data_IF_486339232689
#
_entry.id   IF_486339232689
#
_cell.length_a   1.000
_cell.length_b   1.000
_cell.length_c   1.000
_cell.angle_alpha   90.00
_cell.angle_beta   90.00
_cell.angle_gamma   90.00
#
_symmetry.space_group_name_H-M   'P 1'
#
loop_
_entity.id
_entity.type
_entity.pdbx_description
1 polymer ?
#
# COMPACT_ATOMS: atom_id res chain seq x y z
N UNK A 1 -16.41 -10.96 -9.47
CA UNK A 1 -16.27 -9.56 -7.79
C UNK A 1 -15.58 -8.08 -9.19
N UNK A 2 -15.33 -7.29 -8.56
CA UNK A 2 -14.83 -6.29 -9.30
C UNK A 2 -13.63 -6.00 -8.70
N UNK A 3 -12.73 -6.41 -9.13
CA UNK A 3 -11.37 -6.42 -8.34
C UNK A 3 -11.42 -4.43 -8.13
N UNK A 4 -9.85 -4.49 -6.91
CA UNK A 4 -9.11 -3.04 -6.96
C UNK A 4 -9.22 -2.47 -7.89
N UNK A 5 -8.26 -3.21 -8.74
CA UNK A 5 -7.78 -2.46 -10.16
C UNK A 5 -8.19 -2.82 -11.12
N UNK A 6 -8.84 -1.82 -11.62
CA UNK A 6 -9.71 -2.02 -13.11
C UNK A 6 -8.77 -2.39 -14.00
N UNK A 7 -7.63 -2.12 -14.07
CA UNK A 7 -6.56 -2.67 -15.22
C UNK A 7 -5.89 -3.80 -15.28
N UNK A 8 -5.87 -4.56 -14.21
CA UNK A 8 -6.22 -6.11 -14.08
C UNK A 8 -7.27 -7.42 -14.36
N UNK A 9 -8.64 -6.33 -14.88
CA UNK A 9 -9.55 -7.14 -15.26
C UNK A 9 -9.85 -7.29 -16.46
N UNK A 10 -10.13 -8.92 -16.49
CA UNK A 10 -10.21 -9.40 -17.86
C UNK A 10 -12.01 -9.92 -18.41
N UNK A 11 -12.64 -9.05 -19.06
CA UNK A 11 -13.62 -9.38 -19.25
C UNK A 11 -14.20 -9.77 -20.66
N UNK A 12 -13.06 -10.50 -21.21
CA UNK A 12 -13.50 -11.32 -22.47
C UNK A 12 -14.62 -12.52 -22.33
N UNK A 13 -14.71 -13.19 -21.37
CA UNK A 13 -15.75 -14.08 -21.31
C UNK A 13 -17.21 -13.82 -21.80
N UNK A 14 -17.44 -12.32 -21.32
CA UNK A 14 -18.53 -11.32 -21.55
C UNK A 14 -18.94 -11.38 -23.22
N UNK A 15 -18.22 -11.68 -23.87
CA UNK A 15 -17.72 -11.65 -25.54
C UNK A 15 -19.21 -12.96 -25.73
N UNK A 16 -19.54 -14.02 -25.17
CA UNK A 16 -20.56 -14.95 -24.39
C UNK A 16 -21.83 -13.78 -23.96
N UNK A 17 -22.90 -13.71 -24.91
CA UNK A 17 -23.71 -13.02 -23.70
C UNK A 17 -24.93 -13.93 -22.76
N UNK A 18 -24.60 -15.49 -23.06
CA UNK A 18 -25.22 -16.16 -21.97
C UNK A 18 -24.10 -15.68 -20.12
N UNK A 19 -23.19 -14.85 -20.42
CA UNK A 19 -22.39 -14.72 -19.37
C UNK A 19 -22.82 -13.69 -18.72
N UNK A 20 -23.62 -12.27 -19.70
CA UNK A 20 -24.16 -11.57 -19.00
C UNK A 20 -24.97 -11.27 -18.21
N UNK A 21 -25.15 -11.03 -16.61
CA UNK A 21 -25.94 -10.79 -15.75
C UNK A 21 -25.97 -9.93 -14.83
N UNK A 22 -25.66 -8.61 -15.27
CA UNK A 22 -25.34 -7.11 -14.57
C UNK A 22 -25.70 -6.64 -15.71
N UNK A 23 -26.47 -5.25 -15.41
CA UNK A 23 -27.00 -4.28 -16.40
C UNK A 23 -25.08 -3.85 -16.76
N UNK A 24 -24.45 -3.35 -16.23
CA UNK A 24 -22.97 -2.90 -16.55
C UNK A 24 -22.12 -3.72 -17.30
N UNK A 25 -22.53 -5.35 -17.45
CA UNK A 25 -22.05 -5.84 -18.24
C UNK A 25 -21.60 -5.41 -19.87
N UNK A 26 -22.76 -4.58 -20.03
CA UNK A 26 -22.56 -4.02 -21.79
C UNK A 26 -21.94 -2.98 -21.30
N UNK A 27 -20.90 -2.68 -20.40
CA UNK A 27 -20.25 -1.64 -20.81
C UNK A 27 -19.16 -1.81 -20.38
N UNK A 28 -18.72 -3.32 -20.14
CA UNK A 28 -17.25 -4.04 -19.71
C UNK A 28 -17.37 -4.83 -21.31
N UNK A 29 -18.00 -4.91 -21.88
CA UNK A 29 -17.44 -5.89 -23.70
C UNK A 29 -18.49 -5.26 -24.69
N UNK A 30 -17.85 -4.06 -25.31
CA UNK A 30 -18.25 -3.03 -26.60
C UNK A 30 -17.27 -4.12 -27.85
N UNK A 31 -17.94 -5.00 -28.63
CA UNK A 31 -17.50 -5.42 -29.62
C UNK A 31 -17.42 -4.13 -30.55
N UNK A 32 -16.12 -4.14 -31.26
CA UNK A 32 -16.07 -3.19 -32.01
C UNK A 32 -15.64 -3.49 -33.45
N UNK A 33 -15.82 -5.00 -33.51
CA UNK A 33 -15.80 -5.77 -35.41
C UNK A 33 -16.64 -6.90 -34.86
N UNK A 34 -17.36 -8.16 -36.25
CA UNK A 34 -17.69 -9.03 -35.97
C UNK A 34 -16.98 -10.21 -35.53
N UNK A 35 -16.66 -10.11 -35.54
CA UNK A 35 -15.33 -11.30 -34.56
C UNK A 35 -15.56 -11.18 -33.61
N UNK A 36 -15.89 -9.92 -32.94
CA UNK A 36 -15.65 -9.75 -31.50
C UNK A 36 -13.75 -9.64 -30.96
N UNK A 37 -12.84 -9.93 -31.58
CA UNK A 37 -11.10 -9.45 -31.45
C UNK A 37 -10.82 -8.22 -30.80
N UNK A 38 -11.79 -6.90 -31.63
CA UNK A 38 -11.51 -5.96 -31.05
C UNK A 38 -12.50 -5.49 -30.24
N UNK A 39 -12.43 -4.73 -28.75
CA UNK A 39 -13.08 -5.02 -27.97
C UNK A 39 -13.00 -4.15 -26.84
N UNK A 40 -14.09 -2.68 -26.32
CA UNK A 40 -13.49 -1.50 -25.50
C UNK A 40 -14.15 -2.19 -24.19
N UNK A 41 -13.81 -1.99 -22.63
CA UNK A 41 -14.43 -2.04 -21.74
C UNK A 41 -14.07 -0.41 -21.21
N UNK A 42 -15.56 0.06 -20.39
CA UNK A 42 -15.00 0.64 -19.40
C UNK A 42 -15.20 -0.08 -17.97
N UNK A 43 -14.42 1.09 -17.05
CA UNK A 43 -14.57 1.05 -15.51
C UNK A 43 -14.83 2.31 -14.79
N UNK A 44 -15.10 2.04 -13.70
CA UNK A 44 -15.00 3.31 -13.09
C UNK A 44 -15.17 3.22 -11.33
N UNK A 45 -14.71 3.73 -10.48
CA UNK A 45 -14.47 3.45 -9.01
C UNK A 45 -14.84 4.66 -8.47
N UNK A 46 -15.99 5.11 -7.87
CA UNK A 46 -16.04 6.42 -6.97
C UNK A 46 -16.16 5.85 -5.41
N UNK A 47 -15.19 6.56 -4.72
CA UNK A 47 -14.79 6.40 -3.00
C UNK A 47 -14.83 7.62 -2.73
N UNK A 48 -16.25 7.65 -1.68
CA UNK A 48 -16.41 8.62 -0.32
C UNK A 48 -15.36 7.97 0.73
N UNK A 49 -15.25 8.67 1.40
CA UNK A 49 -14.12 8.63 2.47
C UNK A 49 -14.73 9.36 3.30
N UNK A 50 -14.56 9.39 4.86
CA UNK A 50 -14.08 10.11 5.54
C UNK A 50 -13.62 9.90 6.97
N UNK A 51 -13.04 10.12 7.63
CA UNK A 51 -12.20 10.19 8.36
C UNK A 51 -12.09 11.52 9.90
N UNK A 52 -12.57 10.69 11.07
CA UNK A 52 -12.65 11.60 12.47
C UNK A 52 -11.21 11.20 13.60
N UNK A 53 -10.09 12.08 13.68
CA UNK A 53 -9.15 11.93 14.61
C UNK A 53 -9.60 13.07 15.71
N UNK A 54 -9.70 12.66 17.24
CA UNK A 54 -10.13 13.01 18.29
C UNK A 54 -9.00 14.11 18.90
N UNK A 55 -7.88 13.45 18.24
CA UNK A 55 -6.24 13.92 18.61
C UNK A 55 -5.02 13.04 17.51
N UNK A 56 -5.31 14.20 16.30
CA UNK A 56 -4.32 13.76 15.14
C UNK A 56 -2.91 13.24 15.88
N UNK A 57 -2.44 12.19 15.41
CA UNK A 57 -0.84 11.76 14.87
C UNK A 57 -0.25 12.03 16.65
N UNK A 58 -0.76 11.62 17.27
CA UNK A 58 -0.55 11.66 18.70
C UNK A 58 -0.63 12.90 19.56
N UNK A 59 -1.56 13.68 18.99
CA UNK A 59 -1.55 15.28 19.20
C UNK A 59 -0.40 16.09 18.61
N UNK A 60 0.00 15.29 18.03
CA UNK A 60 1.12 16.42 17.51
C UNK A 60 0.94 17.38 16.45
N UNK A 61 -0.57 17.68 15.65
CA UNK A 61 -1.25 18.09 15.38
C UNK A 61 -1.97 19.10 16.63
N UNK A 62 -2.16 20.17 16.09
CA UNK A 62 -2.94 21.05 17.52
C UNK A 62 -4.46 20.76 16.87
N UNK A 63 -4.92 20.57 16.03
CA UNK A 63 -6.09 20.00 15.67
C UNK A 63 -6.87 19.00 16.96
N UNK A 64 -7.92 19.42 17.46
CA UNK A 64 -9.21 18.60 18.12
C UNK A 64 -10.45 17.98 17.41
N UNK A 65 -10.71 16.69 17.61
CA UNK A 65 -11.58 16.11 16.88
C UNK A 65 -12.10 16.31 15.71
N UNK A 66 -11.20 16.15 14.89
CA UNK A 66 -10.86 16.59 13.17
C UNK A 66 -11.71 15.69 12.54
N UNK A 67 -12.54 15.99 11.53
CA UNK A 67 -13.23 15.51 10.65
C UNK A 67 -13.01 15.41 9.37
N UNK A 68 -12.28 14.96 8.46
CA UNK A 68 -11.49 14.81 6.85
C UNK A 68 -12.88 14.17 6.50
N UNK A 69 -13.11 14.67 4.95
CA UNK A 69 -14.47 13.94 3.94
C UNK A 69 -12.83 14.18 2.24
N UNK A 70 -13.28 12.73 1.67
CA UNK A 70 -13.06 13.04 0.29
C UNK A 70 -13.62 12.64 -0.29
N UNK A 71 -13.61 12.72 -1.68
CA UNK A 71 -14.59 11.56 -2.83
C UNK A 71 -12.94 11.79 -3.93
N UNK A 72 -12.92 10.43 -4.28
CA UNK A 72 -12.58 10.00 -5.47
C UNK A 72 -12.98 9.62 -6.78
N UNK A 73 -13.23 10.15 -7.83
CA UNK A 73 -13.45 9.19 -9.15
C UNK A 73 -12.22 8.89 -9.79
N UNK A 74 -12.12 7.30 -10.80
CA UNK A 74 -11.23 6.66 -11.80
C UNK A 74 -12.08 6.48 -12.01
N UNK A 75 -12.28 6.94 -13.56
CA UNK A 75 -13.26 5.99 -14.87
C UNK A 75 -11.94 5.66 -15.69
N UNK A 76 -12.10 4.81 -16.31
CA UNK A 76 -10.99 3.87 -17.21
C UNK A 76 -11.79 3.18 -18.74
N UNK A 77 -10.87 3.60 -19.53
CA UNK A 77 -11.33 2.87 -20.93
C UNK A 77 -10.10 1.62 -21.10
N UNK A 78 -10.42 0.64 -21.59
CA UNK A 78 -9.88 -0.95 -22.13
C UNK A 78 -9.92 -1.41 -23.15
N UNK A 79 -8.95 -0.74 -24.24
CA UNK A 79 -9.30 -1.14 -25.58
C UNK A 79 -8.40 -2.57 -26.13
N UNK A 80 -9.24 -3.59 -26.31
CA UNK A 80 -8.58 -4.55 -26.84
C UNK A 80 -8.30 -5.28 -28.57
N UNK A 81 -7.14 -5.12 -28.84
CA UNK A 81 -7.02 -5.16 -30.30
C UNK A 81 -6.60 -6.49 -30.71
N UNK A 82 -7.18 -7.49 -31.09
CA UNK A 82 -7.13 -8.80 -30.95
C UNK A 82 -6.12 -9.74 -29.83
N UNK A 83 -5.39 -10.38 -30.23
CA UNK A 83 -4.78 -10.92 -28.77
C UNK A 83 -3.40 -10.92 -28.44
N UNK A 84 -3.39 -9.34 -29.05
CA UNK A 84 -1.63 -9.27 -28.12
C UNK A 84 -1.55 -7.91 -28.06
N UNK A 85 -2.33 -6.88 -28.49
CA UNK A 85 -2.42 -5.49 -28.10
C UNK A 85 -3.49 -4.82 -27.10
N UNK A 86 -3.02 -4.28 -25.95
CA UNK A 86 -4.38 -3.41 -25.38
C UNK A 86 -3.51 -2.34 -25.19
N UNK A 87 -4.37 -1.51 -24.85
CA UNK A 87 -4.63 0.40 -24.63
C UNK A 87 -5.42 0.59 -23.74
N UNK A 88 -4.79 1.03 -22.27
CA UNK A 88 -5.50 1.43 -21.26
C UNK A 88 -5.43 2.97 -21.40
N UNK A 89 -6.31 3.59 -21.15
CA UNK A 89 -6.38 4.99 -20.50
C UNK A 89 -7.57 4.70 -18.95
N UNK A 90 -7.11 5.83 -18.07
CA UNK A 90 -7.61 6.00 -16.58
C UNK A 90 -7.35 7.51 -16.78
N UNK A 91 -8.61 8.26 -16.20
CA UNK A 91 -8.72 10.25 -15.80
C UNK A 91 -9.01 9.38 -14.14
N UNK A 92 -8.64 10.74 -13.22
CA UNK A 92 -8.95 10.83 -11.42
C UNK A 92 -9.41 12.32 -11.61
N UNK A 93 -10.50 12.15 -11.18
CA UNK A 93 -10.26 13.73 -9.77
C UNK A 93 -10.69 13.71 -8.63
N UNK A 94 -10.28 13.99 -7.78
CA UNK A 94 -10.56 14.28 -6.90
C UNK A 94 -10.73 15.54 -5.81
N UNK A 95 -11.24 15.35 -4.59
CA UNK A 95 -12.12 17.05 -3.72
C UNK A 95 -11.66 15.98 -2.06
N UNK A 96 -11.60 17.11 -1.56
CA UNK A 96 -11.35 17.09 -0.09
C UNK A 96 -11.72 18.28 0.77
N UNK A 97 -12.61 18.07 2.26
CA UNK A 97 -13.02 19.03 2.59
C UNK A 97 -13.37 18.49 4.31
N UNK A 98 -13.87 19.34 5.11
CA UNK A 98 -13.97 18.74 6.72
C UNK A 98 -13.94 20.09 7.42
N UNK A 99 -13.75 19.45 8.74
CA UNK A 99 -14.32 20.67 9.66
C UNK A 99 -12.89 19.76 10.65
N UNK A 100 -11.91 21.62 11.33
CA UNK A 100 -10.60 21.73 11.48
C UNK A 100 -9.72 20.40 10.92
N UNK A 101 -9.81 19.79 9.73
CA UNK A 101 -8.65 19.19 8.92
C UNK A 101 -7.29 19.73 8.45
N UNK A 102 -6.79 18.48 8.75
CA UNK A 102 -5.21 18.51 8.95
C UNK A 102 -4.58 18.05 7.60
N UNK A 103 -3.37 18.14 7.35
CA UNK A 103 -2.70 16.95 6.50
C UNK A 103 -3.68 16.88 5.06
N UNK A 104 -3.78 17.92 4.39
CA UNK A 104 -4.30 18.31 2.98
C UNK A 104 -3.48 18.70 2.28
N UNK A 105 -2.59 17.98 1.73
CA UNK A 105 -1.32 18.53 0.56
C UNK A 105 -2.65 18.08 -0.54
N UNK A 106 -1.45 18.11 -1.68
CA UNK A 106 -1.73 18.03 -3.16
C UNK A 106 -2.10 16.48 -3.39
N UNK A 107 -1.71 15.68 -2.87
CA UNK A 107 -2.27 14.64 -3.01
C UNK A 107 -4.15 13.62 -2.19
N UNK A 108 -4.53 15.25 -1.87
CA UNK A 108 -6.09 14.81 -1.56
C UNK A 108 -7.05 15.42 -2.66
N UNK A 109 -6.27 16.62 -3.40
CA UNK A 109 -7.20 16.88 -3.99
C UNK A 109 -6.32 17.52 -5.92
N UNK A 110 -7.31 16.83 -6.59
CA UNK A 110 -7.51 17.21 -7.96
C UNK A 110 -8.44 17.95 -9.14
N UNK A 111 -7.72 18.20 -9.83
CA UNK A 111 -8.53 18.56 -11.14
C UNK A 111 -8.73 17.21 -12.13
N UNK A 112 -8.87 16.98 -13.09
CA UNK A 112 -8.68 15.70 -13.64
C UNK A 112 -7.87 15.94 -14.45
N UNK A 113 -7.08 14.39 -14.33
CA UNK A 113 -5.98 14.12 -14.59
C UNK A 113 -5.65 12.78 -14.98
N UNK A 114 -4.86 12.44 -15.50
CA UNK A 114 -4.59 11.09 -16.56
C UNK A 114 -3.62 10.31 -14.86
N UNK A 115 -4.37 9.48 -14.91
CA UNK A 115 -4.04 8.62 -13.62
C UNK A 115 -3.02 7.27 -14.24
N UNK A 116 -3.37 6.65 -15.75
CA UNK A 116 -3.52 5.84 -16.36
C UNK A 116 -3.24 5.95 -17.65
N UNK A 117 -2.25 5.49 -18.49
CA UNK A 117 -1.98 5.73 -19.92
C UNK A 117 -1.16 4.63 -20.20
N UNK A 118 -1.48 2.80 -20.47
CA UNK A 118 -0.37 3.02 -21.19
C UNK A 118 -0.41 1.95 -22.54
N UNK A 119 0.52 1.34 -23.26
CA UNK A 119 0.12 0.12 -24.25
C UNK A 119 0.71 -1.23 -23.44
N UNK A 120 -0.10 -2.02 -23.42
CA UNK A 120 0.47 -3.78 -23.26
C UNK A 120 0.77 -4.51 -24.30
N UNK A 121 1.65 -5.04 -24.25
CA UNK A 121 1.79 -6.03 -25.38
C UNK A 121 1.86 -7.54 -24.59
N UNK A 122 1.37 -8.71 -25.28
CA UNK A 122 1.49 -9.70 -24.75
C UNK A 122 1.58 -11.09 -25.87
N UNK A 123 2.08 -12.54 -25.17
CA UNK A 123 2.30 -13.57 -26.02
C UNK A 123 3.22 -14.52 -25.51
N UNK A 124 2.76 -15.97 -26.24
CA UNK A 124 3.58 -16.96 -25.92
C UNK A 124 4.98 -17.15 -26.49
N UNK A 125 5.64 -16.72 -25.83
CA UNK A 125 7.12 -17.29 -26.63
C UNK A 125 8.50 -17.81 -25.04
N UNK A 126 9.20 -18.71 -25.66
CA UNK A 126 9.69 -19.66 -24.49
C UNK A 126 9.02 -20.30 -23.24
N UNK A 127 8.15 -21.42 -23.62
CA UNK A 127 7.32 -21.87 -22.99
C UNK A 127 6.51 -21.17 -21.41
N UNK A 128 6.60 -19.33 -22.30
CA UNK A 128 5.75 -18.52 -20.81
C UNK A 128 4.75 -17.96 -21.66
N UNK A 129 3.76 -17.44 -20.49
CA UNK A 129 2.87 -16.17 -21.12
C UNK A 129 3.62 -14.84 -20.90
N UNK A 130 3.89 -14.23 -21.86
CA UNK A 130 5.20 -12.71 -21.87
C UNK A 130 4.05 -11.45 -21.49
N UNK A 131 4.47 -10.50 -21.50
CA UNK A 131 3.67 -9.20 -21.44
C UNK A 131 4.75 -8.02 -21.18
N UNK A 132 4.71 -6.96 -21.95
CA UNK A 132 5.51 -5.91 -21.54
C UNK A 132 4.46 -4.50 -22.05
N UNK A 133 4.54 -3.77 -20.66
CA UNK A 133 3.63 -2.81 -20.59
C UNK A 133 5.03 -1.17 -20.50
N UNK A 134 4.40 -0.01 -21.17
CA UNK A 134 4.59 0.99 -21.66
C UNK A 134 3.71 2.06 -21.56
N UNK A 135 4.33 2.93 -20.32
CA UNK A 135 3.30 4.37 -20.67
C UNK A 135 2.90 4.56 -18.35
N UNK A 136 2.38 5.47 -18.48
CA UNK A 136 1.90 5.86 -17.00
C UNK A 136 1.11 4.52 -16.26
N UNK A 137 1.53 4.52 -14.93
CA UNK A 137 0.54 2.69 -14.53
C UNK A 137 0.93 2.78 -13.30
N UNK A 138 -0.07 2.11 -12.66
CA UNK A 138 -0.25 1.83 -10.84
C UNK A 138 1.06 0.57 -11.12
N UNK A 139 1.22 0.92 -9.92
CA UNK A 139 2.64 -0.72 -9.49
C UNK A 139 2.36 -1.15 -8.44
N UNK A 140 1.77 -2.07 -8.18
CA UNK A 140 1.90 -3.09 -7.13
C UNK A 140 2.26 -4.64 -6.65
N UNK A 141 3.27 -5.13 -8.14
CA UNK A 141 3.97 -5.95 -7.82
C UNK A 141 4.62 -6.18 -7.04
N UNK A 142 4.95 -5.88 -5.60
CA UNK A 142 5.66 -6.04 -4.63
C UNK A 142 4.80 -6.42 -3.51
N UNK A 143 5.70 -6.72 -2.09
CA UNK A 143 4.89 -7.14 -1.14
C UNK A 143 4.40 -6.00 -0.50
N UNK A 144 3.14 -6.33 0.02
CA UNK A 144 2.02 -5.14 0.52
C UNK A 144 2.31 -4.47 1.62
N UNK A 145 3.65 -4.68 2.41
CA UNK A 145 4.18 -4.19 3.84
C UNK A 145 5.23 -3.01 2.83
N UNK A 146 5.60 -2.79 1.64
CA UNK A 146 6.53 -2.18 1.04
C UNK A 146 6.06 -1.22 0.16
N UNK A 147 5.68 -1.49 -1.07
CA UNK A 147 4.72 -0.87 -1.78
C UNK A 147 3.17 -0.93 -1.89
N UNK A 148 2.13 0.13 -1.56
CA UNK A 148 1.06 0.39 -1.80
C UNK A 148 0.53 1.25 -3.30
N UNK A 149 -0.68 1.31 -3.56
CA UNK A 149 -0.90 2.54 -4.51
C UNK A 149 -1.51 3.95 -3.55
N UNK A 150 -1.07 4.13 -2.11
CA UNK A 150 -0.86 4.95 -1.39
C UNK A 150 -2.28 5.18 -0.79
N UNK A 151 -2.66 4.51 0.07
CA UNK A 151 -3.94 3.78 0.87
C UNK A 151 -4.33 5.29 1.44
N UNK A 152 -3.68 5.59 1.92
CA UNK A 152 -4.03 6.54 2.67
C UNK A 152 -4.61 8.53 2.31
N UNK A 153 -3.59 8.78 1.30
CA UNK A 153 -4.26 9.78 0.68
C UNK A 153 -5.56 9.91 0.00
N UNK A 154 -6.00 10.77 -0.89
CA UNK A 154 -7.50 10.16 -1.84
C UNK A 154 -6.45 10.22 -3.44
N UNK A 155 -5.77 10.72 -3.42
CA UNK A 155 -4.91 10.44 -4.95
C UNK A 155 -4.01 8.86 -5.10
N UNK A 156 -4.27 8.08 -5.86
CA UNK A 156 -3.04 6.92 -5.60
C UNK A 156 -1.97 7.41 -6.43
N UNK A 157 -1.23 6.66 -6.12
CA UNK A 157 0.68 7.06 -7.22
C UNK A 157 0.04 6.14 -8.34
N UNK A 158 0.71 6.93 -9.65
CA UNK A 158 1.10 6.11 -10.48
C UNK A 158 2.73 6.84 -10.96
N UNK A 159 3.02 5.42 -11.71
CA UNK A 159 4.20 5.42 -12.16
C UNK A 159 4.77 5.71 -14.15
N UNK A 160 5.82 6.33 -14.61
CA UNK A 160 6.01 6.46 -15.47
C UNK A 160 7.05 5.63 -15.82
N UNK A 161 7.07 4.37 -17.23
CA UNK A 161 8.00 3.94 -17.46
C UNK A 161 7.39 2.57 -18.32
N UNK A 162 8.49 1.06 -18.17
CA UNK A 162 7.61 -0.28 -18.42
C UNK A 162 8.02 -1.15 -17.32
N UNK A 163 7.18 -2.19 -17.41
CA UNK A 163 7.04 -3.41 -17.01
C UNK A 163 7.50 -4.59 -17.99
N UNK A 164 8.23 -5.75 -17.60
CA UNK A 164 7.93 -7.19 -18.60
C UNK A 164 7.67 -8.04 -17.34
N UNK A 165 6.66 -8.93 -18.00
CA UNK A 165 6.46 -10.26 -16.98
C UNK A 165 6.89 -11.51 -17.63
N UNK A 166 7.32 -12.26 -17.40
CA UNK A 166 6.93 -13.63 -18.29
C UNK A 166 6.34 -14.99 -17.06
N UNK A 167 5.41 -16.06 -17.13
CA UNK A 167 4.85 -16.48 -15.93
C UNK A 167 4.53 -17.83 -16.74
N UNK A 168 5.80 -18.57 -16.25
CA UNK A 168 5.46 -19.86 -16.62
C UNK A 168 4.86 -20.68 -15.14
N UNK A 169 4.00 -22.48 -15.49
CA UNK A 169 3.01 -22.96 -14.29
C UNK A 169 3.65 -22.78 -12.97
N UNK A 170 4.94 -22.80 -12.50
CA UNK A 170 5.02 -22.72 -11.21
C UNK A 170 6.04 -21.21 -11.12
N UNK A 171 6.62 -20.68 -11.88
CA UNK A 171 7.65 -19.42 -11.83
C UNK A 171 6.83 -18.34 -12.48
N UNK A 172 7.24 -17.18 -12.01
CA UNK A 172 6.56 -15.55 -12.60
C UNK A 172 7.67 -14.65 -12.20
N UNK A 173 8.47 -14.18 -13.21
CA UNK A 173 9.45 -13.06 -13.48
C UNK A 173 9.37 -12.00 -14.01
N UNK A 174 8.89 -11.01 -13.08
CA UNK A 174 9.17 -9.58 -13.24
C UNK A 174 9.37 -8.71 -13.02
N UNK A 175 10.20 -7.97 -14.34
CA UNK A 175 11.27 -6.98 -13.83
C UNK A 175 10.45 -5.29 -14.46
N UNK A 176 11.16 -4.28 -13.54
CA UNK A 176 10.55 -2.91 -13.91
C UNK A 176 11.64 -1.54 -13.64
N UNK A 177 11.30 -0.47 -14.81
CA UNK A 177 11.85 0.65 -14.34
C UNK A 177 11.10 2.08 -14.38
N UNK A 178 10.72 2.69 -13.61
CA UNK A 178 9.69 3.72 -13.02
C UNK A 178 10.77 5.18 -12.82
N UNK A 179 10.11 6.10 -13.13
CA UNK A 179 9.88 7.37 -12.56
C UNK A 179 8.60 7.93 -12.23
N UNK A 180 8.66 8.19 -11.03
CA UNK A 180 7.38 8.86 -10.06
C UNK A 180 6.85 9.74 -10.96
N UNK A 181 5.58 9.85 -11.47
CA UNK A 181 4.86 10.86 -11.68
C UNK A 181 4.69 11.77 -10.43
N UNK A 182 4.99 13.43 -11.13
CA UNK A 182 4.73 14.18 -10.25
C UNK A 182 3.13 14.71 -10.19
N UNK A 183 2.64 14.43 -8.93
CA UNK A 183 1.28 14.49 -9.14
C UNK A 183 0.81 15.82 -8.20
N UNK A 184 2.04 16.21 -7.55
CA UNK A 184 2.11 17.29 -6.38
C UNK A 184 1.68 19.19 -6.81
N UNK A 185 0.66 19.57 -8.00
CA UNK A 185 0.64 20.53 -8.01
C UNK A 185 -0.18 21.73 -7.10
N UNK A 186 -0.06 23.13 -6.90
CA UNK A 186 -0.88 24.05 -6.29
C UNK A 186 -2.09 23.81 -6.60
N UNK A 187 -3.14 23.96 -5.96
CA UNK A 187 -4.81 23.84 -6.68
C UNK A 187 -5.20 23.10 -7.66
N UNK A 188 -6.29 22.92 -7.53
CA UNK A 188 -6.72 21.77 -8.73
C UNK A 188 -6.72 22.57 -10.07
N UNK A 189 -5.82 21.79 -10.74
CA UNK A 189 -5.27 21.72 -12.30
C UNK A 189 -5.74 20.19 -13.03
N UNK A 190 -6.10 20.84 -13.93
CA UNK A 190 -6.49 19.95 -15.50
C UNK A 190 -5.13 19.71 -15.70
N UNK A 191 -4.56 18.07 -16.19
CA UNK A 191 -4.10 17.64 -16.93
C UNK A 191 -2.54 18.35 -17.05
N UNK A 192 -2.01 18.25 -15.59
CA UNK A 192 -1.06 18.54 -15.21
C UNK A 192 0.38 17.82 -14.99
N UNK A 193 0.12 16.34 -14.65
CA UNK A 193 1.12 15.56 -13.94
C UNK A 193 2.26 15.09 -15.03
N UNK A 194 3.31 15.66 -14.50
CA UNK A 194 4.74 15.29 -15.28
C UNK A 194 5.04 13.98 -14.75
N UNK A 195 6.65 14.15 -15.25
CA UNK A 195 7.43 13.23 -14.62
C UNK A 195 8.23 13.72 -13.62
N UNK A 196 8.73 12.93 -12.37
CA UNK A 196 9.02 13.20 -11.42
C UNK A 196 10.54 12.44 -11.52
N UNK A 197 11.88 12.75 -12.02
CA UNK A 197 13.05 12.07 -12.15
C UNK A 197 13.76 11.99 -10.79
N UNK A 198 13.49 12.96 -9.92
CA UNK A 198 14.10 13.07 -8.73
C UNK A 198 13.33 11.37 -7.81
N UNK A 199 12.61 11.29 -8.48
CA UNK A 199 11.97 9.53 -7.72
C UNK A 199 12.04 8.28 -8.34
N UNK A 200 12.43 7.38 -8.28
CA UNK A 200 12.55 6.06 -8.96
C UNK A 200 11.98 4.60 -8.37
N UNK A 201 11.63 4.28 -9.20
CA UNK A 201 11.13 2.78 -8.84
C UNK A 201 11.55 1.57 -9.52
N UNK A 202 13.04 0.64 -9.07
CA UNK A 202 13.18 -0.42 -10.01
C UNK A 202 13.12 -1.60 -9.54
N UNK A 203 13.37 -2.54 -10.30
CA UNK A 203 13.62 -3.89 -9.87
C UNK A 203 12.84 -5.00 -10.53
N UNK A 204 13.25 -5.92 -9.88
CA UNK A 204 12.80 -7.54 -11.10
C UNK A 204 12.57 -8.24 -9.06
N UNK A 205 10.69 -9.11 -9.47
CA UNK A 205 10.56 -10.30 -8.08
C UNK A 205 10.71 -11.37 -9.59
N UNK A 206 10.65 -12.33 -8.58
CA UNK A 206 10.41 -13.55 -8.97
C UNK A 206 9.59 -14.51 -7.89
N UNK A 207 8.72 -15.01 -8.52
CA UNK A 207 7.79 -15.58 -7.51
C UNK A 207 7.78 -17.65 -7.73
N UNK A 208 8.14 -17.99 -7.31
CA UNK A 208 8.15 -19.61 -6.94
C UNK A 208 7.00 -19.93 -6.61
N UNK A 209 6.24 -21.36 -7.06
CA UNK A 209 5.67 -21.89 -6.64
C UNK A 209 5.81 -23.68 -6.63
N UNK A 210 6.02 -23.94 -5.65
CA UNK A 210 7.12 -25.01 -5.22
C UNK A 210 5.47 -25.87 -5.28
N UNK A 211 6.00 -27.42 -5.20
CA UNK A 211 5.30 -28.38 -5.07
C UNK A 211 3.53 -28.24 -3.91
N UNK A 212 2.68 -28.72 -4.43
CA UNK A 212 1.29 -28.90 -3.43
C UNK A 212 1.83 -29.84 -2.20
N UNK A 213 1.36 -29.49 -0.79
CA UNK A 213 2.39 -30.50 -0.06
C UNK A 213 0.94 -30.26 1.16
N UNK A 214 1.04 -31.69 1.83
CA UNK A 214 -0.03 -32.42 3.13
C UNK A 214 0.65 -31.81 4.60
N UNK A 215 -0.12 -30.87 5.12
CA UNK A 215 -0.35 -30.52 6.63
C UNK A 215 -1.20 -30.27 7.32
N UNK A 216 -1.52 -30.81 8.35
CA UNK A 216 -2.36 -30.35 9.27
C UNK A 216 -3.75 -30.90 9.46
N UNK A 217 -3.74 -32.41 8.34
CA UNK A 217 -4.66 -32.64 8.06
C UNK A 217 -5.20 -32.36 6.82
N UNK A 218 -4.50 -31.27 6.05
CA UNK A 218 -5.17 -30.43 5.13
C UNK A 218 -4.18 -30.57 3.54
N UNK A 219 -4.92 -29.94 2.73
CA UNK A 219 -4.10 -29.80 1.57
C UNK A 219 -3.13 -28.39 1.72
N UNK A 220 -1.82 -28.28 1.10
CA UNK A 220 -1.24 -26.81 1.51
C UNK A 220 -0.40 -26.93 0.17
N UNK A 221 -0.04 -25.53 0.20
CA UNK A 221 0.32 -24.55 -1.19
C UNK A 221 1.05 -23.85 -0.55
N UNK A 222 3.00 -23.16 -1.47
CA UNK A 222 3.52 -21.85 -1.22
C UNK A 222 3.66 -21.06 -2.14
N UNK A 223 3.92 -20.01 -2.12
CA UNK A 223 4.94 -19.17 -2.64
C UNK A 223 5.99 -18.70 -2.23
N UNK A 224 6.93 -18.37 -2.98
CA UNK A 224 8.56 -18.21 -2.09
C UNK A 224 9.15 -17.09 -3.71
N UNK A 225 8.37 -15.50 -2.87
CA UNK A 225 8.88 -14.50 -3.68
C UNK A 225 10.76 -14.04 -3.10
N UNK A 226 11.26 -13.70 -4.37
CA UNK A 226 12.22 -13.50 -4.35
C UNK A 226 12.97 -12.22 -5.13
N UNK A 227 12.68 -11.01 -4.11
CA UNK A 227 12.68 -9.80 -4.55
C UNK A 227 13.90 -8.87 -4.79
N UNK A 228 14.65 -7.94 -5.69
CA UNK A 228 15.60 -7.06 -5.33
C UNK A 228 14.29 -5.46 -5.75
N UNK A 229 14.34 -4.81 -4.83
CA UNK A 229 13.94 -3.13 -4.99
C UNK A 229 14.50 -2.41 -4.96
N UNK A 230 14.93 -1.47 -5.77
CA UNK A 230 15.67 -0.27 -5.79
C UNK A 230 14.94 0.71 -5.81
N UNK A 231 15.08 1.91 -5.00
CA UNK A 231 14.53 3.17 -5.28
C UNK A 231 15.01 4.61 -5.19
N UNK A 232 14.67 5.89 -5.32
CA UNK A 232 15.53 6.55 -5.44
C UNK A 232 14.71 7.64 -4.50
N UNK A 233 14.70 8.12 -3.45
CA UNK A 233 13.80 9.33 -2.79
C UNK A 233 14.98 10.71 -2.73
N UNK A 234 13.83 11.74 -2.98
CA UNK A 234 14.67 13.36 -3.16
C UNK A 234 13.75 14.31 -1.97
N UNK A 235 14.36 15.47 -1.42
CA UNK A 235 13.34 16.17 -0.92
C UNK A 235 12.76 15.59 0.64
N UNK A 236 11.09 15.68 0.90
CA UNK A 236 10.50 15.44 2.44
C UNK A 236 11.24 13.83 2.72
N UNK A 237 10.22 13.26 1.42
CA UNK A 237 10.55 11.58 1.89
C UNK A 237 11.98 10.98 2.17
N UNK A 238 12.61 11.33 1.72
CA UNK A 238 14.06 10.98 1.81
C UNK A 238 14.84 11.17 3.01
N UNK A 239 14.58 12.46 4.25
CA UNK A 239 15.06 12.71 5.26
C UNK A 239 15.19 11.69 6.25
N UNK A 240 16.17 12.12 7.10
CA UNK A 240 16.64 11.44 7.95
C UNK A 240 16.57 12.07 9.34
N UNK A 241 16.35 11.36 10.62
CA UNK A 241 16.82 11.38 11.75
C UNK A 241 17.86 11.92 12.47
N UNK A 242 18.23 12.80 13.21
CA UNK A 242 19.61 13.37 13.26
C UNK A 242 19.07 13.56 15.32
N UNK A 243 20.34 13.56 15.93
CA UNK A 243 20.49 14.18 17.37
C UNK A 243 19.00 14.64 17.76
N UNK A 244 19.10 15.61 17.38
CA UNK A 244 18.01 17.09 17.67
C UNK A 244 17.05 17.13 16.46
N UNK A 245 17.61 16.99 14.98
CA UNK A 245 16.35 17.56 14.02
C UNK A 245 15.86 15.92 12.90
N UNK A 246 15.82 16.62 12.32
CA UNK A 246 15.85 16.03 10.46
C UNK A 246 16.50 16.50 9.44
N UNK A 247 17.55 16.05 9.01
CA UNK A 247 18.20 16.27 7.94
C UNK A 247 17.86 15.89 6.55
N UNK A 248 17.50 17.10 5.80
CA UNK A 248 16.79 16.71 4.50
C UNK A 248 18.44 16.68 3.45
N UNK A 249 17.57 15.82 1.92
CA UNK A 249 18.67 15.23 1.55
C UNK A 249 17.92 14.47 0.13
N UNK A 250 18.79 13.26 -0.24
CA UNK A 250 18.80 12.37 -1.01
C UNK A 250 18.73 10.93 -0.26
N UNK A 251 18.37 10.22 -0.80
CA UNK A 251 18.46 8.50 -0.48
C UNK A 251 18.42 7.75 -1.87
N UNK A 252 19.01 6.92 -1.99
CA UNK A 252 18.92 5.69 -2.88
C UNK A 252 19.14 4.72 -1.67
N UNK A 253 18.52 3.53 -1.92
CA UNK A 253 17.94 2.48 -1.47
C UNK A 253 17.96 1.07 -2.08
N UNK A 254 18.53 -0.21 -1.61
CA UNK A 254 18.36 -1.51 -2.52
C UNK A 254 18.11 -2.42 -1.56
N UNK A 255 16.59 -3.24 -1.84
CA UNK A 255 15.99 -3.81 -0.90
C UNK A 255 16.22 -4.96 -1.55
N UNK A 256 16.42 -6.24 -0.79
CA UNK A 256 17.00 -7.50 -1.35
C UNK A 256 15.98 -8.25 -0.32
N UNK A 257 14.91 -8.95 -0.71
CA UNK A 257 14.14 -9.36 0.22
C UNK A 257 13.76 -10.87 -0.29
N UNK A 258 13.08 -11.62 0.39
CA UNK A 258 12.23 -12.88 0.53
C UNK A 258 11.14 -12.70 1.28
N UNK A 259 9.67 -13.41 0.57
CA UNK A 259 8.63 -13.73 1.24
C UNK A 259 8.28 -15.59 0.91
N UNK A 260 8.44 -15.93 2.18
CA UNK A 260 7.33 -17.34 2.09
C UNK A 260 5.88 -17.50 2.73
N UNK A 261 5.16 -17.69 1.76
CA UNK A 261 3.80 -17.01 2.21
C UNK A 261 2.75 -18.79 1.53
N UNK A 262 1.52 -18.93 2.22
CA UNK A 262 0.43 -19.89 1.84
C UNK A 262 -0.35 -20.40 2.70
N UNK A 263 -1.03 -21.53 2.47
CA UNK A 263 -1.90 -22.43 3.21
C UNK A 263 -0.94 -24.15 3.98
N UNK A 264 -0.65 -24.21 4.86
CA UNK A 264 -0.46 -25.30 5.63
C UNK A 264 -2.14 -25.85 6.35
N UNK A 265 -2.84 -26.46 5.45
CA UNK A 265 -3.98 -27.02 5.99
C UNK A 265 -4.55 -26.05 6.23
N UNK A 266 -5.56 -25.72 7.45
CA UNK A 266 -6.06 -25.04 7.64
C UNK A 266 -5.43 -23.50 8.33
N UNK A 267 -4.19 -23.76 8.46
CA UNK A 267 -3.14 -22.74 8.75
C UNK A 267 -2.63 -21.70 7.62
N UNK A 268 -2.59 -20.41 7.44
CA UNK A 268 -2.23 -19.90 6.57
C UNK A 268 -0.67 -18.86 7.66
N UNK A 269 -0.11 -18.77 6.28
CA UNK A 269 1.37 -18.30 6.81
C UNK A 269 2.31 -17.26 5.77
N UNK A 270 2.62 -16.54 6.02
CA UNK A 270 3.52 -15.07 5.60
C UNK A 270 4.89 -14.69 6.41
N UNK A 271 5.86 -15.25 6.01
CA UNK A 271 7.73 -14.65 6.59
C UNK A 271 7.82 -14.05 5.25
N UNK A 272 8.16 -12.80 5.41
CA UNK A 272 8.94 -11.82 4.69
C UNK A 272 9.93 -11.44 5.73
N UNK A 273 11.21 -10.82 5.13
CA UNK A 273 12.47 -10.28 5.27
C UNK A 273 12.79 -9.97 4.55
N UNK A 274 13.73 -8.64 4.49
CA UNK A 274 14.36 -8.03 3.85
C UNK A 274 16.02 -7.18 4.52
N UNK A 275 17.21 -7.06 3.44
CA UNK A 275 17.76 -6.08 3.93
C UNK A 275 17.62 -5.04 3.10
N UNK A 276 18.03 -3.65 3.27
CA UNK A 276 17.60 -2.47 2.99
C UNK A 276 19.40 -1.91 2.97
N UNK A 277 20.36 -1.71 2.15
CA UNK A 277 21.19 -0.99 1.60
C UNK A 277 20.87 0.18 0.93
N UNK A 278 22.17 0.76 0.66
CA UNK A 278 22.46 2.05 0.04
C UNK A 278 23.59 3.04 0.50
N UNK A 279 22.75 4.57 -0.42
CA UNK A 279 23.53 5.71 0.42
C UNK A 279 22.38 6.95 0.68
N UNK A 280 22.84 7.46 1.89
CA UNK A 280 21.98 8.53 2.00
C UNK A 280 23.31 9.79 1.67
N UNK A 281 22.60 10.67 0.67
CA UNK A 281 23.63 12.14 0.59
C UNK A 281 22.69 13.37 1.14
N UNK A 282 23.22 14.25 2.28
CA UNK A 282 23.15 15.56 2.93
C UNK A 282 22.94 16.57 1.60
N UNK A 283 21.74 17.14 1.63
CA UNK A 283 21.47 18.36 0.92
C UNK A 283 22.63 19.52 0.73
N UNK A 284 22.71 20.03 0.04
CA UNK A 284 23.92 21.45 -0.12
C UNK A 284 25.03 20.66 0.43
N UNK A 285 25.52 19.27 0.74
CA UNK A 285 27.00 18.53 0.88
C UNK A 285 27.52 18.15 0.19
N UNK A 286 28.56 17.62 0.74
CA UNK A 286 29.38 16.55 -0.29
C UNK A 286 29.53 15.27 0.69
N UNK A 287 28.93 15.38 2.09
CA UNK A 287 28.69 14.19 3.09
C UNK A 287 28.00 13.42 2.29
N UNK A 288 28.23 11.74 2.68
CA UNK A 288 26.94 10.79 2.60
C UNK A 288 27.25 9.70 3.56
N UNK A 289 26.23 9.33 4.07
CA UNK A 289 26.32 7.97 4.79
C UNK A 289 25.76 6.64 4.02
N UNK A 290 26.31 5.65 4.19
CA UNK A 290 25.44 4.28 3.94
C UNK A 290 24.26 3.85 4.93
N UNK A 291 23.51 3.17 4.57
CA UNK A 291 22.12 2.46 4.64
C UNK A 291 22.41 1.34 5.02
N UNK A 292 22.10 0.87 6.53
CA UNK A 292 22.32 -0.99 6.61
C UNK A 292 20.98 -0.77 7.39
N UNK A 293 19.85 -1.59 7.00
CA UNK A 293 18.66 -1.24 7.82
C UNK A 293 18.51 -2.59 7.04
N UNK A 294 16.87 -3.20 7.98
CA UNK A 294 16.25 -4.59 7.40
C UNK A 294 14.76 -3.89 7.89
N UNK A 295 14.03 -5.41 7.35
CA UNK A 295 12.89 -5.67 8.00
C UNK A 295 12.56 -6.61 8.03
N UNK A 296 11.58 -7.37 8.91
CA UNK A 296 11.18 -8.83 8.74
C UNK A 296 9.11 -8.47 9.40
N UNK A 297 8.93 -9.06 8.53
CA UNK A 297 6.77 -9.01 8.55
C UNK A 297 6.47 -10.50 8.52
N UNK A 298 5.66 -10.98 9.07
CA UNK A 298 5.39 -11.89 9.56
C UNK A 298 4.06 -12.17 10.30
N UNK A 299 2.87 -12.96 9.66
CA UNK A 299 1.34 -13.58 9.85
C UNK A 299 1.51 -15.23 9.67
N UNK A 300 0.43 -15.08 10.96
CA UNK A 300 0.25 -16.61 11.03
C UNK A 300 -1.33 -16.69 11.47
N UNK A 301 -1.96 -17.04 10.40
CA UNK A 301 -3.68 -17.48 11.04
C UNK A 301 -4.37 -19.32 11.01
N UNK A 302 -4.99 -19.51 11.97
CA UNK A 302 -5.53 -20.88 12.15
C UNK A 302 -7.13 -20.50 11.30
N UNK A 303 -7.58 -20.98 10.31
CA UNK A 303 -9.20 -21.02 10.34
C UNK A 303 -10.01 -22.00 10.29
N UNK A 304 -11.01 -21.40 11.32
CA UNK A 304 -11.73 -22.75 11.99
C UNK A 304 -12.66 -22.89 10.98
N UNK A 305 -12.74 -23.58 9.79
CA UNK A 305 -13.57 -23.96 8.48
C UNK A 305 -14.73 -24.64 8.77
N UNK A 306 -15.02 -25.22 10.04
CA UNK A 306 -16.05 -25.66 10.56
C UNK A 306 -16.97 -25.12 11.34
N UNK A 307 -16.88 -23.89 11.82
CA UNK A 307 -17.39 -22.71 12.39
C UNK A 307 -18.50 -22.02 11.19
N UNK A 308 -19.67 -21.98 11.50
CA UNK A 308 -20.49 -21.31 10.55
C UNK A 308 -20.50 -19.76 9.88
N UNK A 309 -19.53 -19.23 11.08
CA UNK A 309 -19.29 -17.67 11.10
C UNK A 309 -17.12 -17.96 10.34
N UNK A 310 -17.00 -18.70 9.97
CA UNK A 310 -15.82 -19.10 9.56
C UNK A 310 -14.41 -18.19 10.22
N UNK A 311 -14.31 -18.28 11.64
CA UNK A 311 -13.61 -17.35 12.64
C UNK A 311 -12.31 -17.86 11.91
N UNK A 312 -11.08 -16.70 11.87
CA UNK A 312 -9.87 -16.68 11.90
C UNK A 312 -8.71 -16.44 12.73
N UNK A 313 -8.04 -17.13 13.71
CA UNK A 313 -7.38 -16.50 14.99
C UNK A 313 -5.67 -16.26 14.08
N UNK A 314 -5.27 -15.24 14.91
CA UNK A 314 -4.10 -15.30 13.78
C UNK A 314 -3.10 -14.34 14.78
N UNK A 315 -1.42 -13.86 14.33
CA UNK A 315 -0.95 -12.94 15.34
C UNK A 315 -0.02 -12.26 13.71
N UNK A 316 -0.24 -11.19 13.81
CA UNK A 316 0.99 -10.56 13.00
C UNK A 316 2.52 -9.88 13.98
N UNK A 317 3.58 -10.11 13.54
CA UNK A 317 4.51 -9.02 14.06
C UNK A 317 5.30 -9.02 12.92
N UNK A 318 5.70 -7.76 13.03
CA UNK A 318 6.53 -6.68 12.41
C UNK A 318 7.75 -5.75 12.96
N UNK A 319 9.00 -6.02 12.21
CA UNK A 319 10.02 -5.36 12.63
C UNK A 319 10.49 -4.37 11.57
N UNK A 320 10.88 -3.26 11.86
CA UNK A 320 11.60 -2.14 11.25
C UNK A 320 12.69 -1.58 11.84
N UNK A 321 13.93 -1.61 11.44
CA UNK A 321 14.87 -1.20 12.05
C UNK A 321 15.44 0.35 12.29
N UNK A 322 15.62 0.72 13.15
CA UNK A 322 16.02 2.23 13.54
C UNK A 322 17.90 2.03 13.87
N UNK A 323 17.55 3.57 13.85
CA UNK A 323 19.39 3.61 14.89
C UNK A 323 19.96 4.44 13.41
N UNK A 324 21.21 5.08 14.25
CA UNK A 324 22.00 5.89 13.39
C UNK A 324 21.95 7.22 13.34
N UNK A 325 20.91 7.48 14.27
CA UNK A 325 20.30 9.10 13.90
C UNK A 325 21.66 9.40 14.87
N UNK A 326 22.04 9.34 15.74
CA UNK A 326 23.47 9.81 16.94
C UNK A 326 24.88 9.56 16.36
N UNK A 327 24.90 9.18 15.00
CA UNK A 327 25.89 9.65 14.19
C UNK A 327 26.28 10.17 13.52
N UNK A 328 27.38 11.12 12.61
CA UNK A 328 27.49 11.66 12.05
C UNK A 328 28.24 10.98 10.69
N UNK A 329 29.21 9.83 10.93
CA UNK A 329 29.66 8.88 9.91
C UNK A 329 29.55 7.78 10.44
N UNK A 330 28.70 7.27 10.96
CA UNK A 330 28.16 5.97 10.78
C UNK A 330 26.99 5.49 10.07
N UNK A 331 26.57 4.77 9.29
CA UNK A 331 25.31 4.22 8.62
C UNK A 331 24.39 5.01 8.95
N UNK A 332 23.15 4.86 8.35
CA UNK A 332 21.73 5.33 8.60
C UNK A 332 20.97 3.83 8.95
N UNK A 333 20.71 3.53 10.13
CA UNK A 333 19.76 2.34 10.26
C UNK A 333 18.78 2.49 10.39
N UNK A 334 18.11 3.72 10.52
CA UNK A 334 16.16 3.32 10.31
C UNK A 334 16.10 3.20 8.95
N UNK A 335 15.06 1.73 8.80
CA UNK A 335 14.26 1.60 7.44
C UNK A 335 13.24 2.51 7.16
N UNK A 336 13.30 2.75 5.22
CA UNK A 336 12.29 3.16 4.76
C UNK A 336 11.07 2.82 3.98
N UNK A 337 10.15 2.72 4.37
CA UNK A 337 9.56 2.42 3.44
C UNK A 337 9.46 2.83 2.02
N UNK A 338 9.36 2.77 0.93
CA UNK A 338 9.04 3.62 -0.16
C UNK A 338 7.85 3.54 -0.36
N UNK A 339 7.69 3.97 -1.92
CA UNK A 339 6.39 5.08 -2.32
C UNK A 339 5.10 4.55 -1.71
N UNK A 340 4.16 5.35 -1.01
CA UNK A 340 2.79 5.05 -0.44
C UNK A 340 2.69 3.57 0.92
N UNK A 341 3.44 3.68 1.56
CA UNK A 341 3.17 2.31 2.84
C UNK A 341 1.89 1.97 2.93
N UNK A 342 1.76 0.73 2.84
CA UNK A 342 0.19 0.32 3.33
C UNK A 342 -0.29 0.50 4.92
N UNK A 343 -0.70 2.03 5.21
CA UNK A 343 -1.40 1.99 6.92
C UNK A 343 -2.03 1.20 7.40
N UNK A 344 -2.62 0.53 6.75
CA UNK A 344 -3.65 -0.26 6.94
C UNK A 344 -3.04 -1.70 7.68
N UNK A 345 -2.00 -1.82 6.89
CA UNK A 345 -0.78 -2.72 7.59
C UNK A 345 -0.59 -2.99 8.81
N UNK A 346 0.32 -2.16 8.96
CA UNK A 346 1.08 -1.62 10.23
C UNK A 346 0.38 -0.83 11.79
N UNK A 347 -0.39 0.07 10.79
CA UNK A 347 -1.28 0.95 11.70
C UNK A 347 -2.60 1.65 11.86
N UNK A 348 -3.75 1.18 10.69
CA UNK A 348 -5.19 2.15 10.62
C UNK A 348 -5.30 3.34 10.91
N UNK A 349 -4.85 3.47 11.99
CA UNK A 349 -4.69 5.34 12.33
C UNK A 349 -3.86 5.89 11.50
N UNK A 350 -2.82 5.60 10.98
CA UNK A 350 -1.81 6.05 10.18
C UNK A 350 -0.68 7.16 10.99
N UNK A 351 -0.90 6.95 12.36
CA UNK A 351 0.05 7.72 13.41
C UNK A 351 1.73 7.02 13.24
N UNK A 352 1.69 6.24 13.12
CA UNK A 352 3.19 5.26 13.08
C UNK A 352 3.21 4.66 11.59
N UNK A 353 4.46 4.66 11.14
CA UNK A 353 5.02 4.37 10.26
C UNK A 353 5.84 2.74 10.27
N UNK A 354 6.20 2.23 9.62
CA UNK A 354 7.64 1.26 9.68
C UNK A 354 8.69 1.40 8.96
N UNK A 355 9.38 2.19 10.35
CA UNK A 355 10.35 3.08 10.84
C UNK A 355 11.09 3.02 12.36
N UNK A 356 11.92 2.68 12.83
CA UNK A 356 12.28 2.26 13.70
C UNK A 356 11.28 1.79 14.86
N UNK A 357 10.49 0.32 14.58
CA UNK A 357 9.31 -0.08 14.94
C UNK A 357 9.00 -1.58 14.74
N UNK A 358 9.07 -1.75 16.25
CA UNK A 358 8.10 -3.57 16.34
C UNK A 358 7.03 -3.56 16.60
N UNK A 359 5.92 -4.31 16.02
CA UNK A 359 4.52 -4.69 16.14
C UNK A 359 4.35 -5.81 16.37
N UNK A 360 3.46 -6.11 17.52
CA UNK A 360 2.71 -7.67 17.83
C UNK A 360 1.24 -7.39 18.08
N UNK A 361 0.59 -7.97 16.81
CA UNK A 361 -1.11 -7.69 16.78
C UNK A 361 -1.69 -9.43 16.82
N UNK A 362 -1.83 -9.72 17.53
CA UNK A 362 -3.24 -10.56 17.70
C UNK A 362 -4.25 -10.28 17.10
N UNK A 363 -4.99 -10.68 15.95
CA UNK A 363 -5.96 -10.82 15.59
C UNK A 363 -7.02 -11.37 15.56
N UNK A 364 -8.62 -11.42 15.27
CA UNK A 364 -9.50 -12.15 14.48
C UNK A 364 -10.50 -11.60 13.63
N UNK A 365 -10.61 -12.86 12.63
CA UNK A 365 -11.81 -12.02 11.56
C UNK A 365 -12.65 -13.32 11.30
N UNK A 366 -13.93 -12.90 11.08
CA UNK A 366 -15.15 -13.35 10.80
C UNK A 366 -16.24 -13.25 10.13
N UNK A 367 -16.87 -14.03 9.63
CA UNK A 367 -17.93 -13.59 8.71
C UNK A 367 -19.06 -13.76 9.02
N UNK A 368 -20.06 -13.20 10.32
CA UNK A 368 -21.57 -13.70 10.74
C UNK A 368 -22.54 -14.15 9.55
N UNK A 369 -22.38 -13.14 8.53
CA UNK A 369 -23.17 -12.99 7.26
C UNK A 369 -22.57 -13.33 5.86
N UNK A 370 -22.76 -13.90 4.75
CA UNK A 370 -22.15 -14.03 3.90
C UNK A 370 -21.35 -12.68 3.07
N UNK A 371 -22.39 -11.76 3.89
CA UNK A 371 -22.09 -10.28 3.14
C UNK A 371 -21.11 -9.49 3.94
N UNK A 372 -20.98 -9.80 5.23
CA UNK A 372 -20.37 -9.19 5.83
C UNK A 372 -19.10 -9.80 6.77
N UNK A 373 -18.16 -9.15 6.71
CA UNK A 373 -17.02 -9.29 7.28
C UNK A 373 -16.84 -8.47 8.64
N UNK A 374 -16.22 -9.14 9.74
CA UNK A 374 -15.38 -8.18 10.42
C UNK A 374 -14.39 -8.99 10.95
N UNK A 375 -13.32 -7.78 11.56
CA UNK A 375 -12.03 -8.15 11.63
C UNK A 375 -11.25 -7.19 13.59
N UNK A 376 -11.00 -7.32 14.10
CA UNK A 376 -10.38 -7.45 15.40
C UNK A 376 -9.35 -7.57 15.30
N UNK A 377 -7.97 -6.28 15.64
CA UNK A 377 -7.09 -6.48 15.55
C UNK A 377 -6.35 -5.45 17.39
N UNK A 378 -5.28 -6.33 17.97
CA UNK A 378 -4.90 -5.65 18.79
C UNK A 378 -3.03 -5.43 18.96
N UNK A 379 -3.03 -4.46 18.24
CA UNK A 379 -1.35 -4.50 17.94
C UNK A 379 -0.66 -3.43 19.68
N UNK A 380 0.61 -4.00 19.76
CA UNK A 380 1.18 -3.40 20.66
C UNK A 380 2.52 -2.70 19.77
N UNK A 381 3.00 -1.52 20.48
CA UNK A 381 4.38 -1.22 19.55
C UNK A 381 5.05 -1.18 20.48
N UNK A 382 6.77 -1.05 20.10
CA UNK A 382 7.54 -0.36 20.51
C UNK A 382 8.67 0.07 19.43
N UNK A 383 9.57 0.41 20.13
CA UNK A 383 11.28 1.15 18.97
C UNK A 383 11.90 0.19 19.77
N UNK A 384 12.28 -0.25 17.52
CA UNK A 384 13.39 -1.36 17.69
C UNK A 384 14.98 -0.72 18.03
N UNK A 385 14.69 0.49 18.04
CA UNK A 385 16.13 1.38 18.78
C UNK A 385 15.49 2.51 19.46
N UNK A 386 15.94 2.47 21.42
CA UNK A 386 15.42 3.50 21.81
C UNK A 386 16.65 4.50 21.80
N UNK A 387 17.41 4.90 20.58
CA UNK A 387 18.24 5.85 20.32
C UNK A 387 17.94 6.76 18.94
N UNK A 388 16.76 5.89 18.39
CA UNK A 388 16.20 6.87 17.36
C UNK A 388 14.89 7.01 17.36
N UNK A 389 13.97 7.92 16.91
CA UNK A 389 12.54 8.77 17.30
C UNK A 389 11.71 7.42 16.35
N UNK A 390 10.73 7.80 17.25
CA UNK A 390 9.64 7.25 16.53
C UNK A 390 8.64 8.15 15.43
N UNK A 391 8.24 7.81 14.30
CA UNK A 391 8.11 7.90 12.94
C UNK A 391 6.40 8.09 12.82
N UNK A 392 5.96 8.87 11.39
CA UNK A 392 4.27 9.04 11.69
C UNK A 392 4.46 8.94 10.00
N UNK A 393 3.19 8.69 9.62
CA UNK A 393 3.27 8.08 8.16
C UNK A 393 3.11 9.92 7.67
N UNK A 394 1.66 10.95 8.12
CA UNK A 394 1.88 12.38 8.00
C UNK A 394 2.68 13.51 8.37
N UNK A 395 3.54 12.88 9.25
CA UNK A 395 4.78 13.63 9.42
C UNK A 395 5.78 13.78 8.43
N UNK A 396 6.39 14.48 8.18
CA UNK A 396 7.82 15.09 7.84
C UNK A 396 8.90 13.72 8.07
N UNK A 397 9.07 12.87 8.54
CA UNK A 397 10.04 11.93 9.58
C UNK A 397 9.75 11.64 10.72
N UNK A 398 10.20 12.40 11.86
CA UNK A 398 10.11 11.50 13.19
C UNK A 398 9.26 12.63 14.01
N UNK A 399 8.64 12.62 14.84
CA UNK A 399 7.94 13.08 16.04
C UNK A 399 8.83 13.77 16.89
N UNK A 400 8.16 15.16 17.02
CA UNK A 400 9.07 16.20 17.70
C UNK A 400 8.19 16.19 18.83
N UNK A 401 8.23 15.64 20.00
CA UNK A 401 8.16 15.70 21.13
C UNK A 401 8.33 16.91 22.33
N UNK A 402 8.33 17.65 23.18
CA UNK A 402 8.18 18.20 24.24
C UNK A 402 9.35 18.08 25.32
N UNK A 403 9.43 17.01 25.44
CA UNK A 403 10.09 16.63 26.81
C UNK A 403 10.87 15.18 25.77
N UNK A 404 11.91 15.13 26.45
CA UNK A 404 12.96 13.49 26.05
C UNK A 404 12.06 12.27 26.03
N UNK A 405 12.03 11.80 25.23
CA UNK A 405 11.19 10.18 25.18
C UNK A 405 12.36 9.19 25.49
N UNK A 406 11.65 8.38 26.67
CA UNK A 406 12.56 7.47 27.57
C UNK A 406 12.12 6.14 27.00
N UNK A 407 12.69 5.01 26.77
CA UNK A 407 12.07 3.38 26.88
C UNK A 407 11.51 3.20 25.81
N UNK A 408 11.20 1.69 25.19
CA UNK A 408 10.97 1.64 24.00
C UNK A 408 9.24 1.40 23.72
N UNK A 409 9.11 1.01 24.48
CA UNK A 409 7.04 0.96 24.51
C UNK A 409 6.81 2.11 24.15
N UNK A 410 6.26 2.02 22.83
CA UNK A 410 5.36 3.22 21.76
C UNK A 410 3.53 3.48 22.54
N UNK A 411 3.27 2.11 22.85
CA UNK A 411 1.67 1.99 23.04
C UNK A 411 0.80 1.40 22.23
N UNK A 412 -0.50 0.93 22.20
CA UNK A 412 -1.28 -0.51 22.17
C UNK A 412 -2.51 0.79 20.90
N UNK A 413 -3.10 0.14 20.23
CA UNK A 413 -3.94 0.26 18.72
C UNK A 413 -5.23 -0.55 18.80
N UNK A 414 -6.23 -0.70 20.19
CA UNK A 414 -6.94 -1.67 19.75
C UNK A 414 -8.02 -0.98 18.44
N UNK A 415 -7.86 -2.12 16.99
CA UNK A 415 -8.82 -1.89 16.16
C UNK A 415 -9.80 -2.51 15.60
N UNK A 416 -10.98 -2.08 15.45
CA UNK A 416 -12.16 -3.10 14.53
C UNK A 416 -12.47 -2.45 13.36
N UNK A 417 -12.88 -3.57 12.27
CA UNK A 417 -12.99 -3.27 10.88
C UNK A 417 -14.60 -3.54 10.81
N UNK A 418 -15.32 -2.93 9.77
CA UNK A 418 -16.17 -4.07 9.17
C UNK A 418 -16.26 -3.82 8.19
N UNK A 419 -16.64 -4.75 6.69
CA UNK A 419 -16.54 -4.79 5.83
C UNK A 419 -18.32 -5.69 4.99
N UNK A 420 -18.98 -4.39 4.92
CA UNK A 420 -20.45 -5.32 4.14
C UNK A 420 -20.22 -4.88 2.39
N UNK A 421 -19.86 -6.47 1.87
CA UNK A 421 -20.94 -5.94 0.64
C UNK A 421 -22.39 -5.72 0.38
N UNK A 422 -22.83 -4.32 -0.64
CA UNK A 422 -24.08 -4.24 -0.52
C UNK A 422 -24.19 -4.32 -2.15
N UNK A 423 -24.93 -5.36 -2.40
CA UNK A 423 -25.24 -6.22 -4.21
C UNK A 423 -23.65 -6.07 -4.84
N UNK A 424 -23.60 -6.15 -6.30
CA UNK A 424 -22.49 -6.24 -7.00
C UNK A 424 -21.09 -5.33 -7.02
N UNK A 425 -22.45 -3.72 -6.83
CA UNK A 425 -21.22 -2.90 -7.00
C UNK A 425 -20.63 -1.91 -5.98
N UNK A 426 -21.44 -2.12 -5.00
CA UNK A 426 -21.13 -0.85 -3.20
C UNK A 426 -20.48 -1.99 -2.13
N UNK A 427 -19.30 -1.54 -1.82
CA UNK A 427 -18.46 -1.79 -0.84
C UNK A 427 -18.28 -0.79 0.31
N UNK A 428 -19.47 -1.07 1.72
CA UNK A 428 -19.18 0.12 3.19
C UNK A 428 -17.69 -0.60 3.44
N UNK A 429 -16.64 0.19 3.90
CA UNK A 429 -15.94 -0.50 5.06
C UNK A 429 -15.81 0.30 6.43
N UNK A 430 -16.19 -0.08 7.46
CA UNK A 430 -15.64 0.97 8.49
C UNK A 430 -14.70 0.71 9.26
N UNK A 431 -13.70 1.74 9.95
CA UNK A 431 -12.90 1.14 10.55
C UNK A 431 -13.04 2.00 11.72
N UNK A 432 -12.59 1.84 13.43
CA UNK A 432 -12.38 2.06 14.69
C UNK A 432 -10.76 1.47 15.29
N UNK A 433 -10.51 2.08 15.96
CA UNK A 433 -9.36 2.18 16.52
C UNK A 433 -9.29 3.48 17.69
N UNK A 434 -8.85 3.27 18.69
CA UNK A 434 -7.85 3.88 19.65
C UNK A 434 -6.57 3.95 20.14
N UNK A 435 -6.23 4.81 19.98
CA UNK A 435 -4.79 4.50 20.06
C UNK A 435 -4.14 4.88 21.48
N UNK A 436 -3.65 4.06 22.22
CA UNK A 436 -3.50 4.46 23.69
C UNK A 436 -2.20 4.60 23.88
N UNK A 437 -1.65 5.56 24.27
CA UNK A 437 0.24 5.93 24.05
C UNK A 437 0.81 5.29 25.35
N UNK A 438 1.64 5.18 25.65
CA UNK A 438 2.70 4.33 26.72
C UNK A 438 2.59 5.87 27.77
N UNK A 439 3.28 5.29 29.02
CA UNK A 439 3.28 6.42 29.74
C UNK A 439 4.61 7.06 29.22
N UNK A 440 5.59 6.69 29.12
CA UNK A 440 6.64 7.11 28.30
C UNK A 440 6.17 8.13 27.26
N UNK A 441 5.59 8.04 26.21
CA UNK A 441 4.96 8.98 25.13
C UNK A 441 4.21 10.30 25.63
N UNK A 442 2.97 9.78 26.98
CA UNK A 442 2.36 10.73 27.33
C UNK A 442 3.26 11.74 28.07
N UNK A 443 4.15 11.40 28.84
CA UNK A 443 5.35 12.23 29.79
C UNK A 443 6.12 13.16 28.04
N UNK A 444 6.18 12.49 27.73
CA UNK A 444 6.87 13.53 26.80
C UNK A 444 6.02 14.39 25.80
N UNK A 445 4.94 14.37 26.05
CA UNK A 445 3.67 15.47 25.37
C UNK A 445 3.14 14.79 24.25
N UNK A 446 3.02 13.39 24.36
CA UNK A 446 2.02 12.99 23.20
C UNK A 446 1.01 12.52 23.87
N UNK A 447 0.10 12.24 23.14
CA UNK A 447 -1.42 11.99 23.59
C UNK A 447 -2.84 10.87 22.60
N UNK A 448 -3.24 9.93 23.76
CA UNK A 448 -3.74 8.85 22.82
C UNK A 448 -5.12 9.69 22.00
N UNK A 449 -5.64 8.81 21.00
CA UNK A 449 -6.21 9.22 20.38
C UNK A 449 -7.47 8.15 19.25
N UNK A 450 -8.36 8.76 19.31
CA UNK A 450 -9.67 7.97 19.22
C UNK A 450 -9.84 7.94 17.37
N UNK A 451 -9.83 7.53 16.41
CA UNK A 451 -9.85 7.38 14.94
C UNK A 451 -10.79 6.32 14.46
N UNK A 452 -11.88 6.84 13.84
CA UNK A 452 -12.71 6.25 12.88
C UNK A 452 -12.39 6.98 11.38
N UNK A 453 -13.13 5.75 10.47
CA UNK A 453 -12.65 6.17 9.33
C UNK A 453 -14.41 5.13 8.20
N UNK A 454 -14.59 5.83 7.56
CA UNK A 454 -15.94 4.92 6.37
C UNK A 454 -15.45 5.38 5.05
N UNK A 455 -15.70 4.09 4.37
CA UNK A 455 -15.58 4.17 2.99
C UNK A 455 -16.38 3.60 2.45
N UNK A 456 -17.06 4.13 1.34
CA UNK A 456 -18.41 4.02 0.31
C UNK A 456 -17.69 3.98 -0.62
N UNK A 457 -17.22 2.50 -1.38
CA UNK A 457 -17.09 2.38 -2.56
C UNK A 457 -17.94 1.73 -3.60
N UNK A 458 -18.39 2.44 -5.14
CA UNK A 458 -18.93 2.10 -5.84
C UNK A 458 -18.24 1.75 -7.01
N UNK A 459 -17.69 0.10 -7.79
CA UNK A 459 -17.28 0.18 -8.70
C UNK A 459 -18.26 -0.76 -9.47
N UNK A 460 -17.63 -0.10 -11.18
CA UNK A 460 -18.79 -0.86 -12.20
C UNK A 460 -17.95 -1.64 -13.50
#
# INVERSE_FOLDING_TARGET
MYGTEPWAEDWSALRDPCNRKDPLDALKYIALNDSGSVWLGFSGETRLRNWFDSRPDLGAYRNNDSGRFTVRNLYGADLHLGSHVRLFGQIVNGDAAGWDGFGYGPTYRKGIDLQQAFVEFTGRAWGAQNGFIFGRQEFLDAPAYMLSNRQTPNLPISWDGFRAYSIWPRIRVDAFDFVQTNDTHAGPQDFKDTENYANRLYGVDVTLAPPDFKAFGGKGWSFLDLFYIGYKLSGHPAAISTITATAAGSTTRNNFGVRWHGMAGPVEFSFGGLYQGGLFRYANSAQTRNVNAFAINTSLAYHFRRISWKPSLGVQTDVYSGGGANSRTGSVGTYIEPFGPNTNYIDTTTYLTGSNLVGVAPFLDFSPLPKLTLALKYPFYWRESTNDAVYSYFLSGRYAFSDPLRGGFIGMAPQASMTLQIGRHLTWTQYVARFMTSRAIDHAGGSSSTYYQSNLIFRF
#
